data_IF_514758677635
#
_entry.id   IF_514758677635
#
_cell.length_a   1.000
_cell.length_b   1.000
_cell.length_c   1.000
_cell.angle_alpha   90.00
_cell.angle_beta   90.00
_cell.angle_gamma   90.00
#
_symmetry.space_group_name_H-M   'P 1'
#
loop_
_entity.id
_entity.type
_entity.pdbx_description
1 polymer ?
#
# COMPACT_ATOMS: atom_id res chain seq x y z
N UNK A 1 -18.18 -2.05 12.97
CA UNK A 1 -17.81 -0.05 12.79
C UNK A 1 -16.78 -0.03 13.99
N UNK A 2 -15.27 0.31 13.59
CA UNK A 2 -15.12 1.10 15.25
C UNK A 2 -14.10 2.43 14.66
N UNK A 3 -15.09 3.77 15.82
CA UNK A 3 -14.69 4.63 15.68
C UNK A 3 -13.09 5.00 16.16
N UNK A 4 -12.46 5.92 15.78
CA UNK A 4 -11.20 6.52 15.56
C UNK A 4 -10.47 7.44 15.98
N UNK A 5 -10.51 8.29 16.46
CA UNK A 5 -10.38 10.28 15.86
C UNK A 5 -8.66 10.10 15.70
N UNK A 6 -8.57 10.90 15.01
CA UNK A 6 -7.43 10.93 13.64
C UNK A 6 -6.97 9.70 13.18
N UNK A 7 -7.58 9.15 12.99
CA UNK A 7 -7.18 7.88 12.28
C UNK A 7 -6.70 8.39 10.70
N UNK A 8 -5.61 7.61 10.17
CA UNK A 8 -5.07 7.92 8.67
C UNK A 8 -4.63 6.79 8.18
N UNK A 9 -4.30 5.48 8.61
CA UNK A 9 -3.65 4.18 7.66
C UNK A 9 -4.28 3.05 9.12
N UNK A 10 -4.65 2.03 8.49
CA UNK A 10 -4.81 0.97 9.16
C UNK A 10 -4.42 -0.40 8.43
N UNK A 11 -3.97 -1.59 9.29
CA UNK A 11 -3.80 -2.75 8.47
C UNK A 11 -4.21 -4.04 9.62
N UNK A 12 -4.38 -5.56 9.40
CA UNK A 12 -5.04 -6.02 10.35
C UNK A 12 -4.59 -7.60 9.65
N UNK A 13 -4.25 -8.60 10.46
CA UNK A 13 -4.52 -9.62 10.55
C UNK A 13 -5.17 -10.19 10.92
N UNK A 14 -6.28 -10.68 9.90
CA UNK A 14 -7.23 -11.48 10.32
C UNK A 14 -7.21 -12.89 10.73
N UNK A 15 -6.29 -13.27 11.18
CA UNK A 15 -5.93 -15.19 11.41
C UNK A 15 -5.17 -14.25 13.14
N UNK A 16 -4.68 -13.56 13.50
CA UNK A 16 -4.77 -13.07 14.92
C UNK A 16 -5.67 -12.15 15.51
N UNK A 17 -6.90 -12.45 14.96
CA UNK A 17 -7.99 -11.48 15.19
C UNK A 17 -7.72 -9.86 15.82
N UNK A 18 -6.84 -8.78 15.28
CA UNK A 18 -6.37 -8.24 15.74
C UNK A 18 -6.09 -6.98 14.15
N UNK A 19 -6.36 -5.81 14.45
CA UNK A 19 -6.02 -4.20 13.84
C UNK A 19 -5.21 -3.73 14.21
N UNK A 20 -4.43 -2.82 13.28
CA UNK A 20 -4.01 -1.81 14.02
C UNK A 20 -4.13 -0.49 13.58
N UNK A 21 -4.14 0.52 13.70
CA UNK A 21 -4.47 2.03 13.40
C UNK A 21 -3.23 2.92 13.70
N UNK A 22 -2.76 3.32 12.78
CA UNK A 22 -1.81 4.89 12.70
C UNK A 22 -2.60 5.80 13.11
N UNK A 23 -2.73 6.95 13.88
CA UNK A 23 -3.58 7.84 14.75
C UNK A 23 -2.50 9.06 15.24
N UNK A 24 -3.25 10.40 14.40
CA UNK A 24 -2.35 11.30 15.47
C UNK A 24 -3.59 11.84 16.27
N UNK A 25 -3.07 11.75 17.79
CA UNK A 25 -3.72 12.30 18.77
C UNK A 25 -4.11 13.93 18.60
N UNK A 26 -5.17 14.63 19.17
CA UNK A 26 -5.14 16.16 19.41
C UNK A 26 -4.32 16.51 20.90
N UNK A 27 -3.49 17.66 21.02
CA UNK A 27 -2.71 17.93 21.80
C UNK A 27 -1.80 18.89 21.27
N UNK A 28 -0.64 19.11 22.03
CA UNK A 28 0.30 20.77 22.00
C UNK A 28 1.73 19.75 21.18
N UNK A 29 1.75 20.01 19.63
CA UNK A 29 2.88 19.55 19.05
C UNK A 29 2.42 18.21 18.31
N UNK A 30 1.10 17.10 18.05
CA UNK A 30 0.56 16.56 18.01
C UNK A 30 1.11 14.87 17.77
N UNK A 31 0.71 14.28 18.98
CA UNK A 31 1.28 13.11 18.73
C UNK A 31 0.86 12.20 18.33
N UNK A 32 1.80 11.12 17.14
CA UNK A 32 1.78 10.17 16.08
C UNK A 32 1.59 8.74 17.36
N UNK A 33 0.71 7.87 17.44
CA UNK A 33 0.47 6.72 17.84
C UNK A 33 0.00 5.56 17.04
N UNK A 34 0.39 4.56 17.54
CA UNK A 34 -0.52 3.31 16.73
C UNK A 34 -1.54 2.39 18.14
N UNK A 35 -2.72 2.85 17.71
CA UNK A 35 -3.53 1.59 18.51
C UNK A 35 -3.64 0.33 18.01
N UNK A 36 -3.48 -0.58 18.44
CA UNK A 36 -4.15 -1.96 18.25
C UNK A 36 -5.07 -2.45 19.05
N UNK A 37 -5.76 -3.24 18.58
CA UNK A 37 -7.49 -3.47 18.83
C UNK A 37 -7.21 -4.87 18.26
N UNK A 38 -7.99 -5.31 19.28
CA UNK A 38 -8.09 -7.35 19.85
C UNK A 38 -10.00 -7.08 18.98
N UNK A 39 -10.51 -8.00 18.17
CA UNK A 39 -11.02 -8.57 17.88
C UNK A 39 -12.22 -9.65 18.35
N UNK A 40 -11.25 -10.08 20.10
CA UNK A 40 -11.43 -10.91 20.12
C UNK A 40 -11.97 -10.81 21.95
N UNK A 41 -11.68 -9.58 22.21
CA UNK A 41 -12.06 -9.19 23.65
C UNK A 41 -12.50 -7.75 23.27
N UNK A 42 -13.80 -7.78 23.17
CA UNK A 42 -14.56 -6.71 23.54
C UNK A 42 -14.07 -4.77 23.03
N UNK A 43 -13.26 -5.25 21.94
CA UNK A 43 -12.64 -4.24 20.78
C UNK A 43 -11.59 -3.21 22.12
N UNK A 44 -11.18 -4.14 22.88
CA UNK A 44 -9.85 -3.68 23.78
C UNK A 44 -8.98 -3.04 22.70
N UNK A 45 -8.65 -1.83 23.10
CA UNK A 45 -7.55 -1.08 22.61
C UNK A 45 -6.25 -0.71 23.50
N UNK A 46 -5.62 -0.93 22.81
CA UNK A 46 -4.05 -0.56 23.51
C UNK A 46 -3.16 0.39 22.70
N UNK A 47 -2.71 1.77 23.12
CA UNK A 47 -1.73 2.73 22.35
C UNK A 47 -0.72 2.37 22.51
N UNK A 48 0.21 2.37 21.57
CA UNK A 48 1.79 2.22 21.62
C UNK A 48 2.20 3.57 21.03
N UNK A 49 2.93 4.37 21.94
CA UNK A 49 3.52 5.31 21.57
C UNK A 49 5.01 4.85 20.43
N UNK A 50 4.66 6.05 19.72
CA UNK A 50 6.21 5.70 18.38
C UNK A 50 7.22 7.04 19.41
N UNK A 51 8.42 6.86 19.05
CA UNK A 51 9.25 7.56 19.58
C UNK A 51 9.00 9.07 18.59
N UNK A 52 9.23 9.93 19.08
CA UNK A 52 9.36 11.49 18.91
C UNK A 52 9.67 11.95 17.49
N UNK A 53 11.32 11.02 17.06
CA UNK A 53 11.53 11.52 16.17
C UNK A 53 10.77 10.94 14.58
N UNK A 54 9.81 9.99 14.92
CA UNK A 54 9.29 9.16 13.43
C UNK A 54 8.63 9.86 13.10
N UNK A 55 7.59 11.19 13.45
CA UNK A 55 6.94 12.25 12.75
C UNK A 55 5.67 11.44 12.64
N UNK A 56 5.13 11.99 11.41
CA UNK A 56 3.56 11.21 10.79
C UNK A 56 4.42 9.79 9.98
N UNK A 57 3.61 8.97 10.08
CA UNK A 57 3.51 7.50 9.37
C UNK A 57 2.65 7.75 8.37
N UNK A 58 3.13 7.54 7.39
CA UNK A 58 2.93 7.13 5.78
C UNK A 58 2.75 5.80 5.16
N UNK A 59 3.09 4.93 5.49
CA UNK A 59 2.57 3.39 5.25
C UNK A 59 2.85 2.78 6.76
N UNK A 60 1.51 1.40 6.92
CA UNK A 60 2.02 0.63 7.84
C UNK A 60 1.34 -0.83 7.27
N UNK A 61 2.24 -1.52 7.66
CA UNK A 61 2.45 -3.47 7.61
C UNK A 61 2.26 -3.95 8.63
N UNK A 62 1.05 -4.73 8.81
CA UNK A 62 1.41 -6.04 9.25
C UNK A 62 1.86 -7.01 8.97
N UNK A 63 2.77 -7.70 9.68
CA UNK A 63 3.55 -8.90 9.19
C UNK A 63 2.84 -10.01 9.31
N UNK A 64 3.28 -10.63 7.83
CA UNK A 64 2.13 -11.99 6.99
C UNK A 64 3.24 -13.37 8.17
N UNK A 65 4.25 -12.70 8.74
CA UNK A 65 5.01 -13.72 9.36
C UNK A 65 5.34 -13.26 11.32
N UNK A 66 4.69 -13.40 11.57
CA UNK A 66 4.29 -12.81 13.62
C UNK A 66 3.57 -12.03 13.76
N UNK A 67 3.85 -11.56 14.89
CA UNK A 67 3.44 -10.65 15.78
C UNK A 67 4.36 -9.28 15.65
N UNK A 68 4.14 -8.58 14.71
CA UNK A 68 5.01 -7.38 14.24
C UNK A 68 4.27 -6.31 13.02
N UNK A 69 4.88 -5.14 13.12
CA UNK A 69 3.99 -4.01 12.20
C UNK A 69 5.24 -2.99 11.63
N UNK A 70 5.31 -2.94 10.37
CA UNK A 70 6.28 -1.68 9.62
C UNK A 70 5.42 -1.26 9.83
N UNK A 71 6.35 0.33 9.87
CA UNK A 71 5.94 1.63 10.12
C UNK A 71 7.05 2.57 8.66
N UNK A 72 6.37 3.12 7.86
CA UNK A 72 7.01 4.31 6.94
C UNK A 72 7.03 5.25 7.69
N UNK A 73 8.25 5.98 8.21
CA UNK A 73 7.67 7.62 8.87
C UNK A 73 8.74 8.35 8.28
N UNK A 74 7.96 9.86 8.16
CA UNK A 74 8.27 11.21 7.38
C UNK A 74 9.69 11.74 8.31
N UNK A 75 9.70 11.08 9.69
CA UNK A 75 10.43 11.58 10.15
C UNK A 75 12.27 10.51 9.76
N UNK A 76 12.38 10.14 9.10
CA UNK A 76 13.16 9.37 8.08
C UNK A 76 13.47 8.01 8.84
N UNK A 77 12.29 7.21 9.25
CA UNK A 77 12.66 6.08 10.21
C UNK A 77 11.65 4.98 9.57
N UNK A 78 12.62 3.72 9.47
CA UNK A 78 11.70 2.44 9.27
C UNK A 78 11.86 1.75 10.64
N UNK A 79 10.55 1.90 10.96
CA UNK A 79 10.23 1.39 12.27
C UNK A 79 9.65 -0.05 12.16
N UNK A 80 10.40 -1.40 13.34
CA UNK A 80 9.45 -2.80 12.99
C UNK A 80 9.27 -2.65 14.85
N UNK A 81 7.86 -2.82 15.06
CA UNK A 81 7.45 -3.24 16.19
C UNK A 81 6.49 -4.74 16.53
N UNK A 82 6.96 -5.26 17.83
CA UNK A 82 5.94 -6.15 17.78
C UNK A 82 4.90 -6.06 18.72
N UNK A 83 3.85 -6.31 18.28
CA UNK A 83 2.14 -6.01 18.56
C UNK A 83 1.86 -7.17 20.29
N UNK A 84 2.88 -7.54 20.62
CA UNK A 84 3.47 -9.10 21.68
C UNK A 84 3.28 -8.06 22.82
N UNK A 85 4.54 -7.61 22.33
CA UNK A 85 5.43 -6.88 23.48
C UNK A 85 4.89 -4.99 23.58
N UNK A 86 4.06 -4.52 22.45
CA UNK A 86 4.12 -3.47 22.55
C UNK A 86 5.48 -2.21 22.27
N UNK A 87 6.11 -3.07 21.94
CA UNK A 87 7.53 -2.38 21.76
C UNK A 87 8.31 -1.99 20.48
N UNK A 88 8.82 -0.71 20.28
CA UNK A 88 10.01 -0.86 18.88
C UNK A 88 10.86 -1.61 18.95
N UNK A 89 11.07 -2.81 18.54
CA UNK A 89 12.45 -3.61 18.43
C UNK A 89 13.35 -3.11 17.03
N UNK A 90 13.41 -2.66 15.94
CA UNK A 90 14.09 -1.89 15.32
C UNK A 90 13.91 -0.90 14.64
N UNK A 91 14.78 0.37 14.62
CA UNK A 91 14.80 1.52 13.77
C UNK A 91 15.46 2.01 13.21
N UNK A 92 15.37 2.03 11.64
CA UNK A 92 16.40 2.15 11.01
C UNK A 92 16.29 3.69 10.80
N UNK A 93 17.55 4.14 10.56
CA UNK A 93 17.96 5.57 10.06
C UNK A 93 17.71 5.59 8.19
N UNK A 94 17.04 6.00 8.00
CA UNK A 94 16.99 6.52 6.04
C UNK A 94 17.27 7.53 5.78
N UNK A 95 17.72 7.94 4.88
CA UNK A 95 18.82 8.78 3.81
C UNK A 95 17.56 9.89 3.50
N UNK A 96 16.34 9.63 3.47
CA UNK A 96 14.91 10.28 3.09
C UNK A 96 13.84 9.81 4.12
N UNK A 97 12.65 10.83 3.63
CA UNK A 97 11.70 10.07 4.35
C UNK A 97 11.36 8.71 3.71
N UNK A 98 10.33 7.87 4.82
CA UNK A 98 10.05 6.90 3.95
C UNK A 98 8.64 7.10 3.94
N UNK A 99 8.04 6.79 2.55
CA UNK A 99 6.31 6.84 2.09
C UNK A 99 5.98 5.64 1.52
N UNK A 100 6.44 4.48 2.26
CA UNK A 100 5.82 2.96 1.91
C UNK A 100 7.00 2.55 2.45
N UNK A 101 6.18 0.77 2.69
CA UNK A 101 7.19 -0.37 3.01
C UNK A 101 6.41 -1.89 2.52
N UNK A 102 7.08 -2.68 2.75
CA UNK A 102 6.39 -4.05 2.57
C UNK A 102 7.12 -4.92 2.95
N UNK A 103 7.02 -5.85 4.01
CA UNK A 103 7.34 -7.06 4.47
C UNK A 103 7.65 -8.17 2.73
N UNK A 104 8.93 -8.69 2.90
CA UNK A 104 8.99 -10.07 2.24
C UNK A 104 8.18 -11.32 2.18
N UNK A 105 7.64 -11.30 0.89
CA UNK A 105 6.11 -12.46 0.83
C UNK A 105 6.86 -14.01 1.05
N UNK A 106 8.51 -14.19 1.24
CA UNK A 106 9.51 -15.41 0.71
C UNK A 106 10.33 -15.70 1.94
N UNK A 107 10.37 -14.31 2.14
CA UNK A 107 11.79 -14.21 3.60
C UNK A 107 11.46 -13.37 4.99
N UNK A 108 10.84 -14.20 5.79
CA UNK A 108 10.72 -13.31 7.14
C UNK A 108 11.60 -12.76 7.48
N UNK A 109 12.79 -12.44 7.06
CA UNK A 109 14.18 -11.50 7.70
C UNK A 109 13.91 -10.70 6.69
N UNK A 110 13.33 -10.35 5.49
CA UNK A 110 13.68 -9.62 4.74
C UNK A 110 12.27 -8.01 4.39
N UNK A 111 12.50 -6.54 4.91
CA UNK A 111 12.04 -6.08 4.41
C UNK A 111 11.89 -4.94 3.70
N UNK A 112 11.25 -4.23 3.33
CA UNK A 112 11.51 -3.32 2.02
C UNK A 112 10.95 -1.76 2.23
N UNK A 113 11.12 -0.72 1.90
CA UNK A 113 11.05 0.50 1.94
C UNK A 113 11.16 1.56 0.47
N UNK A 114 10.00 2.66 0.54
CA UNK A 114 10.30 3.46 -0.90
C UNK A 114 10.00 4.72 0.49
N UNK A 115 11.00 5.19 -0.77
CA UNK A 115 11.49 6.68 0.21
C UNK A 115 10.83 7.98 -0.72
N UNK A 116 10.79 9.36 -0.24
CA UNK A 116 11.02 10.36 -1.09
C UNK A 116 11.27 10.66 -2.22
N UNK A 117 12.63 10.20 -2.31
CA UNK A 117 13.31 10.43 -3.05
C UNK A 117 13.43 9.80 -4.60
N UNK A 118 12.31 8.76 -4.21
CA UNK A 118 12.45 7.49 -5.44
C UNK A 118 13.33 6.17 -4.75
N UNK A 119 14.05 6.54 -4.09
CA UNK A 119 14.56 5.09 -4.06
C UNK A 119 13.75 4.38 -2.89
N UNK A 120 13.71 3.46 -3.48
CA UNK A 120 13.64 2.03 -2.69
C UNK A 120 14.87 0.59 -1.57
N UNK A 121 14.82 0.57 -0.79
CA UNK A 121 15.92 0.05 -0.26
C UNK A 121 15.29 -1.00 0.69
N UNK A 122 16.27 -2.49 0.24
CA UNK A 122 15.77 -3.19 1.04
C UNK A 122 16.91 -3.48 2.95
N UNK A 123 16.42 -3.69 3.57
CA UNK A 123 16.64 -4.50 4.94
C UNK A 123 17.04 -6.33 5.15
N UNK A 124 17.97 -6.43 6.11
CA UNK A 124 17.67 -8.10 6.57
C UNK A 124 17.75 -7.31 7.74
N UNK A 125 16.71 -8.34 8.02
CA UNK A 125 16.18 -7.71 10.50
C UNK A 125 17.13 -8.24 11.13
N UNK A 126 18.40 -9.33 10.75
CA UNK A 126 19.14 -9.79 11.01
C UNK A 126 20.69 -8.56 11.29
N UNK A 127 20.24 -7.85 10.44
CA UNK A 127 21.39 -6.98 10.12
C UNK A 127 20.83 -5.21 10.45
N UNK A 128 21.30 -5.11 11.68
CA UNK A 128 21.10 -4.02 12.43
C UNK A 128 21.63 -2.53 12.27
N UNK A 129 22.93 -2.19 11.45
CA UNK A 129 23.56 -1.86 10.94
C UNK A 129 22.93 -0.66 10.03
N UNK A 130 22.44 -1.05 9.13
CA UNK A 130 21.97 -0.46 7.73
C UNK A 130 21.15 -1.18 6.69
N UNK A 131 20.89 -0.86 5.61
CA UNK A 131 20.55 -1.38 4.12
C UNK A 131 21.14 -2.28 3.29
N UNK A 132 20.95 -3.56 2.84
CA UNK A 132 21.39 -4.53 2.90
C UNK A 132 21.60 -4.17 0.63
N UNK A 133 20.51 -3.14 0.53
CA UNK A 133 20.41 -2.86 -1.10
C UNK A 133 19.80 -1.77 -1.15
N UNK A 134 20.03 -1.01 -2.12
CA UNK A 134 19.33 0.68 -2.96
C UNK A 134 18.84 0.40 -4.05
N UNK A 135 17.82 0.99 -4.75
CA UNK A 135 17.39 1.43 -6.19
C UNK A 135 16.83 2.26 -6.37
N UNK A 136 17.19 3.10 -7.38
CA UNK A 136 17.18 4.66 -7.40
C UNK A 136 16.18 5.50 -8.89
N UNK A 137 15.29 4.51 -9.16
CA UNK A 137 14.48 4.57 -10.62
C UNK A 137 13.83 5.40 -10.86
N UNK A 138 13.08 6.27 -10.00
CA UNK A 138 12.04 6.72 -10.14
C UNK A 138 12.46 8.28 -9.95
N UNK A 139 13.86 8.85 -9.91
CA UNK A 139 14.69 9.89 -10.31
C UNK A 139 13.53 11.22 -9.52
N UNK A 140 13.75 11.66 -8.08
CA UNK A 140 13.14 12.32 -7.13
C UNK A 140 11.40 12.01 -7.28
N UNK A 141 10.97 10.85 -7.75
CA UNK A 141 9.16 11.09 -7.32
C UNK A 141 9.27 10.65 -5.90
N UNK A 142 8.31 10.36 -4.94
CA UNK A 142 7.93 9.71 -4.00
C UNK A 142 7.66 8.50 -3.97
N UNK A 143 7.96 7.37 -3.54
CA UNK A 143 7.67 5.88 -3.82
C UNK A 143 6.53 5.58 -2.93
N UNK A 144 5.15 6.17 -3.34
CA UNK A 144 3.92 5.68 -2.64
C UNK A 144 3.21 4.37 -2.10
N UNK A 145 3.22 3.81 -3.21
CA UNK A 145 3.22 2.18 -2.94
C UNK A 145 4.63 1.22 -3.45
N UNK A 146 4.48 0.17 -2.51
CA UNK A 146 5.20 -0.77 -2.38
C UNK A 146 4.90 -1.96 -2.27
N UNK A 147 5.16 -3.28 -2.87
CA UNK A 147 4.35 -4.61 -2.48
C UNK A 147 5.33 -5.91 -2.74
N UNK A 148 5.42 -6.66 -2.25
CA UNK A 148 6.68 -8.11 -2.27
C UNK A 148 5.40 -8.95 -2.77
N UNK A 149 6.31 -9.51 -4.42
CA UNK A 149 5.60 -10.72 -4.85
C UNK A 149 6.13 -12.36 -4.38
N UNK A 150 5.45 -12.88 -4.92
CA UNK A 150 6.79 -14.63 -4.96
C UNK A 150 7.01 -14.37 -6.48
N UNK A 151 8.43 -15.03 -6.53
CA UNK A 151 9.02 -14.75 -7.87
C UNK A 151 8.73 -16.36 -8.45
N UNK A 152 8.69 -16.18 -9.46
CA UNK A 152 8.41 -17.36 -10.39
C UNK A 152 9.37 -18.57 -10.61
N UNK A 153 10.69 -17.83 -10.56
CA UNK A 153 11.99 -18.59 -11.22
C UNK A 153 13.58 -18.39 -10.41
N UNK A 154 13.33 -17.90 -9.52
CA UNK A 154 14.77 -17.72 -8.53
C UNK A 154 14.82 -17.72 -6.73
N UNK A 155 13.36 -18.30 -6.17
CA UNK A 155 13.00 -18.47 -4.83
C UNK A 155 12.99 -17.52 -4.09
N UNK A 156 13.23 -16.35 -4.67
CA UNK A 156 13.77 -14.84 -4.09
C UNK A 156 11.95 -13.75 -4.01
N UNK A 157 12.12 -12.85 -3.41
CA UNK A 157 10.38 -12.13 -3.80
C UNK A 157 11.27 -10.89 -4.63
N UNK A 158 9.99 -10.80 -5.76
CA UNK A 158 9.81 -9.41 -6.42
C UNK A 158 9.31 -8.33 -6.04
N UNK A 159 9.59 -7.53 -5.90
CA UNK A 159 9.18 -5.92 -5.38
C UNK A 159 8.85 -5.15 -6.81
N UNK A 160 7.20 -4.76 -6.39
CA UNK A 160 7.06 -3.65 -7.43
C UNK A 160 6.87 -2.40 -6.40
N UNK A 161 7.02 -1.46 -7.32
CA UNK A 161 7.05 -0.37 -6.46
C UNK A 161 6.15 0.85 -7.22
N UNK A 162 5.27 1.82 -7.13
CA UNK A 162 5.18 2.94 -7.39
C UNK A 162 5.36 4.62 -7.16
N UNK A 163 5.64 5.18 -8.21
CA UNK A 163 5.71 6.79 -7.95
C UNK A 163 4.21 7.23 -8.79
N UNK A 164 4.26 8.51 -8.91
CA UNK A 164 3.69 9.07 -10.11
C UNK A 164 4.12 9.48 -11.65
N UNK A 165 5.47 8.69 -11.59
CA UNK A 165 6.32 8.51 -12.95
C UNK A 165 5.34 6.97 -13.15
N UNK A 166 5.11 6.34 -12.60
CA UNK A 166 4.14 4.98 -13.23
C UNK A 166 4.89 3.79 -12.25
N UNK A 167 4.71 2.44 -12.58
CA UNK A 167 5.67 1.73 -12.11
C UNK A 167 6.68 0.77 -12.43
N UNK A 168 7.11 0.51 -11.59
CA UNK A 168 9.02 -0.25 -11.80
C UNK A 168 8.32 -1.73 -10.64
N UNK A 169 9.39 -2.62 -11.21
CA UNK A 169 9.63 -3.92 -10.67
C UNK A 169 10.99 -4.42 -10.63
N UNK A 170 11.38 -5.04 -9.27
CA UNK A 170 12.72 -5.77 -9.59
C UNK A 170 12.92 -6.73 -8.49
N UNK A 171 13.56 -8.37 -9.52
CA UNK A 171 14.03 -9.56 -8.26
C UNK A 171 15.26 -8.89 -7.64
N UNK A 172 15.60 -9.17 -6.29
CA UNK A 172 16.43 -9.23 -5.19
C UNK A 172 17.10 -10.76 -5.65
N UNK A 173 17.85 -10.95 -6.70
CA UNK A 173 18.06 -12.31 -7.12
C UNK A 173 19.58 -12.04 -6.38
N UNK A 174 19.86 -12.13 -4.68
CA UNK A 174 21.13 -12.02 -4.06
C UNK A 174 22.25 -10.85 -4.66
N UNK A 175 23.02 -10.80 -5.49
CA UNK A 175 23.88 -9.63 -5.55
C UNK A 175 23.68 -9.12 -6.76
N UNK A 176 22.88 -9.73 -7.92
CA UNK A 176 21.98 -9.52 -8.66
C UNK A 176 20.55 -8.18 -8.55
N UNK A 177 20.60 -7.49 -9.80
CA UNK A 177 18.82 -6.87 -9.83
C UNK A 177 18.56 -7.04 -10.91
N UNK A 178 17.20 -8.11 -11.13
CA UNK A 178 16.61 -8.17 -12.43
C UNK A 178 15.53 -6.71 -12.32
N UNK A 179 15.37 -6.40 -13.47
CA UNK A 179 14.65 -5.13 -13.29
C UNK A 179 13.77 -5.77 -14.35
N UNK A 180 11.94 -5.56 -14.06
CA UNK A 180 11.25 -6.08 -14.97
C UNK A 180 10.26 -4.48 -15.22
N UNK A 181 9.28 -4.58 -16.32
CA UNK A 181 8.70 -3.33 -17.05
C UNK A 181 7.71 -3.44 -16.96
N UNK A 182 6.90 -2.50 -16.53
CA UNK A 182 5.03 -2.41 -16.50
C UNK A 182 4.67 -1.89 -17.89
N UNK A 183 4.62 -2.52 -19.02
CA UNK A 183 4.25 -1.58 -20.47
C UNK A 183 3.49 -0.25 -20.76
N UNK A 184 3.74 0.84 -20.68
CA UNK A 184 2.78 1.66 -20.67
C UNK A 184 2.47 2.37 -19.55
N UNK A 185 3.25 2.38 -18.44
CA UNK A 185 2.95 2.58 -17.08
C UNK A 185 3.23 4.26 -16.84
N UNK A 186 4.46 4.73 -17.54
CA UNK A 186 4.85 6.01 -17.40
C UNK A 186 3.96 7.19 -18.27
N UNK A 187 3.03 6.58 -19.22
CA UNK A 187 2.28 7.12 -20.40
C UNK A 187 0.69 6.95 -19.79
N UNK A 188 -0.11 6.43 -18.85
CA UNK A 188 -1.57 6.39 -18.17
C UNK A 188 -1.71 7.98 -17.87
N UNK A 189 -0.38 8.79 -16.89
CA UNK A 189 -0.96 9.72 -16.53
C UNK A 189 0.13 10.08 -15.02
N UNK A 190 -0.80 10.14 -14.05
CA UNK A 190 0.26 10.61 -12.56
C UNK A 190 -0.56 9.09 -12.39
N UNK A 191 0.62 8.36 -11.85
CA UNK A 191 0.16 6.99 -10.62
C UNK A 191 -0.27 7.62 -9.39
N UNK A 192 -1.32 6.77 -8.69
CA UNK A 192 -1.51 7.46 -7.36
C UNK A 192 -1.84 6.52 -6.87
N UNK A 193 -1.84 4.95 -7.14
CA UNK A 193 -2.26 4.47 -6.36
C UNK A 193 -1.82 2.70 -7.45
N UNK A 194 -1.27 1.57 -6.40
CA UNK A 194 -1.37 0.75 -6.94
C UNK A 194 -1.30 -0.68 -6.23
N UNK A 195 -2.26 -1.50 -6.46
CA UNK A 195 -2.22 -2.62 -5.59
C UNK A 195 -2.48 -4.10 -6.73
N UNK A 196 -1.46 -4.98 -5.83
CA UNK A 196 -0.87 -6.65 -5.95
C UNK A 196 -2.26 -7.37 -5.75
N UNK A 197 -2.46 -8.00 -6.49
CA UNK A 197 -3.02 -10.11 -5.81
C UNK A 197 -2.00 -10.38 -5.20
N UNK A 198 -2.44 -11.14 -3.81
CA UNK A 198 -1.63 -12.01 -3.27
C UNK A 198 -0.36 -12.91 -4.44
N UNK A 199 -1.34 -13.77 -5.11
CA UNK A 199 -0.20 -14.94 -6.25
C UNK A 199 0.70 -13.74 -6.68
N UNK A 200 0.50 -12.35 -6.63
CA UNK A 200 1.74 -12.21 -8.04
C UNK A 200 1.46 -11.97 -9.26
N UNK A 201 0.20 -12.24 -9.66
CA UNK A 201 -0.49 -12.51 -10.98
C UNK A 201 -0.84 -11.15 -11.55
N UNK A 202 -1.95 -10.43 -10.54
CA UNK A 202 -2.14 -9.23 -11.02
C UNK A 202 -2.12 -7.78 -10.83
N UNK A 203 -1.39 -7.17 -11.67
CA UNK A 203 -1.21 -5.79 -10.88
C UNK A 203 -2.42 -4.80 -11.23
N UNK A 204 -2.68 -3.64 -9.91
CA UNK A 204 -3.79 -2.85 -10.95
C UNK A 204 -3.24 -1.45 -10.14
N UNK A 205 -3.39 -0.77 -11.60
CA UNK A 205 -2.38 0.61 -11.13
C UNK A 205 -3.54 1.56 -11.98
N UNK A 206 -4.04 2.81 -10.42
CA UNK A 206 -4.58 3.70 -10.95
C UNK A 206 -3.77 4.66 -11.11
N UNK A 207 -4.28 5.82 -12.11
CA UNK A 207 -3.88 7.07 -13.09
C UNK A 207 -5.02 8.32 -12.66
N UNK A 208 -4.33 9.81 -12.41
CA UNK A 208 -5.18 10.56 -12.64
C UNK A 208 -4.86 11.22 -13.62
N UNK A 209 -5.23 12.48 -14.89
CA UNK A 209 -4.70 13.44 -15.73
C UNK A 209 -3.44 13.79 -15.44
N UNK A 210 -2.97 14.25 -15.72
CA UNK A 210 -1.74 15.48 -15.98
C UNK A 210 -2.37 16.78 -16.05
N UNK A 211 -1.88 17.53 -14.78
CA UNK A 211 -2.07 19.16 -14.63
C UNK A 211 -2.44 19.57 -16.41
N UNK A 212 -1.37 19.78 -17.54
CA UNK A 212 -1.94 20.48 -19.06
C UNK A 212 -3.24 19.85 -19.29
N UNK A 213 -3.50 18.90 -18.61
CA UNK A 213 -5.03 18.60 -19.53
C UNK A 213 -6.25 19.00 -18.78
N UNK A 214 -5.89 20.14 -18.02
CA UNK A 214 -6.87 20.41 -17.01
C UNK A 214 -6.74 21.82 -16.44
N UNK A 215 -8.33 22.66 -17.85
CA UNK A 215 -8.47 24.11 -16.93
C UNK A 215 -7.83 24.55 -15.68
N UNK A 216 -6.98 25.34 -15.09
CA UNK A 216 -7.10 25.74 -13.98
C UNK A 216 -8.21 26.57 -13.41
N UNK A 217 -8.64 27.27 -14.16
CA UNK A 217 -10.24 27.50 -13.38
C UNK A 217 -11.45 26.40 -12.67
N UNK A 218 -11.12 25.47 -13.06
CA UNK A 218 -12.46 24.31 -12.84
C UNK A 218 -11.72 23.62 -11.09
N UNK A 219 -10.16 24.08 -11.25
CA UNK A 219 -9.37 23.34 -9.88
C UNK A 219 -9.92 22.98 -8.58
N UNK A 220 -10.85 24.06 -8.12
CA UNK A 220 -10.85 25.01 -6.69
C UNK A 220 -12.16 24.67 -6.31
N UNK A 221 -13.21 23.90 -7.06
CA UNK A 221 -14.45 23.12 -6.82
C UNK A 221 -14.11 21.72 -6.83
N UNK A 222 -13.28 21.03 -7.39
CA UNK A 222 -13.70 19.27 -7.56
C UNK A 222 -13.34 18.38 -6.53
N UNK A 223 -13.91 17.24 -6.11
CA UNK A 223 -12.73 16.95 -5.42
C UNK A 223 -12.12 15.80 -6.08
N UNK A 224 -12.70 15.39 -7.37
CA UNK A 224 -12.80 14.43 -8.10
C UNK A 224 -12.59 14.25 -9.29
N UNK A 225 -12.23 13.49 -10.22
CA UNK A 225 -11.71 13.69 -11.88
C UNK A 225 -11.87 12.60 -12.29
N UNK A 226 -11.80 12.23 -13.61
CA UNK A 226 -11.94 11.25 -14.42
C UNK A 226 -10.60 11.06 -14.94
N UNK A 227 -10.44 9.22 -13.68
CA UNK A 227 -9.25 8.44 -14.15
C UNK A 227 -9.27 7.84 -14.80
N UNK A 228 -8.14 6.44 -14.54
CA UNK A 228 -8.05 5.24 -15.43
C UNK A 228 -7.54 4.39 -14.43
N UNK A 229 -7.93 3.35 -14.39
CA UNK A 229 -7.50 2.39 -14.00
C UNK A 229 -7.20 0.98 -14.78
N UNK A 230 -5.09 0.85 -14.85
CA UNK A 230 -5.00 -0.43 -15.70
C UNK A 230 -4.43 -1.41 -14.83
N UNK A 231 -5.18 -2.73 -15.69
CA UNK A 231 -4.91 -4.00 -15.02
C UNK A 231 -3.44 -4.33 -16.33
N UNK A 232 -2.56 -5.04 -15.31
CA UNK A 232 -1.48 -6.00 -16.02
C UNK A 232 -1.40 -7.42 -15.40
N UNK A 233 -0.99 -8.27 -16.09
CA UNK A 233 -0.46 -9.89 -15.91
C UNK A 233 -0.10 -10.03 -15.81
N UNK A 234 0.37 -10.97 -14.62
CA UNK A 234 2.26 -11.57 -14.82
C UNK A 234 1.74 -12.52 -16.12
N UNK A 235 3.40 -12.47 -16.90
CA UNK A 235 3.73 -13.22 -18.35
C UNK A 235 5.03 -14.03 -17.63
N UNK A 236 5.61 -14.93 -18.41
CA UNK A 236 6.72 -15.56 -17.90
C UNK A 236 7.96 -14.24 -17.89
N UNK A 237 8.89 -15.37 -17.06
CA UNK A 237 10.28 -14.55 -16.22
C UNK A 237 10.19 -13.01 -16.05
N UNK A 238 8.65 -12.62 -14.59
CA UNK A 238 8.50 -12.13 -14.42
C UNK A 238 8.28 -10.93 -15.03
N UNK A 239 7.99 -10.53 -16.33
CA UNK A 239 7.54 -9.40 -17.03
C UNK A 239 5.76 -9.25 -16.93
N UNK A 240 5.09 -8.30 -17.29
CA UNK A 240 4.03 -7.88 -17.12
C UNK A 240 3.41 -7.23 -18.56
N UNK A 241 2.48 -7.98 -18.75
CA UNK A 241 1.37 -7.42 -19.71
C UNK A 241 0.56 -6.53 -19.54
N UNK A 242 0.04 -5.52 -20.29
CA UNK A 242 -0.85 -4.66 -19.90
C UNK A 242 -2.13 -5.35 -20.61
N UNK A 243 -3.50 -5.91 -19.66
CA UNK A 243 -4.52 -6.68 -20.04
C UNK A 243 -5.56 -6.03 -20.50
N UNK A 244 -6.03 -4.78 -19.80
CA UNK A 244 -7.10 -3.46 -20.05
C UNK A 244 -6.91 -2.53 -19.44
N UNK A 245 -8.08 -1.38 -19.34
CA UNK A 245 -7.58 -0.41 -18.88
C UNK A 245 -9.24 0.16 -18.34
N UNK A 246 -9.77 0.90 -17.38
CA UNK A 246 -11.49 1.16 -17.43
C UNK A 246 -10.92 2.89 -16.64
N UNK A 247 -12.16 3.94 -16.76
CA UNK A 247 -12.25 4.88 -16.45
C UNK A 247 -13.50 4.55 -15.14
N UNK A 248 -12.46 5.64 -14.34
CA UNK A 248 -13.33 5.82 -12.48
C UNK A 248 -12.88 6.92 -12.16
N UNK A 249 -13.81 7.45 -11.20
CA UNK A 249 -13.74 9.15 -10.73
C UNK A 249 -12.57 8.29 -9.92
N UNK A 250 -11.72 9.13 -9.99
CA UNK A 250 -10.53 9.51 -8.72
C UNK A 250 -10.19 10.68 -7.84
N UNK A 251 -9.38 10.68 -7.10
CA UNK A 251 -8.94 12.19 -6.34
C UNK A 251 -8.34 12.86 -7.00
N UNK A 252 -8.10 13.84 -6.81
CA UNK A 252 -8.03 15.14 -8.17
C UNK A 252 -5.79 15.45 -6.91
N UNK A 253 -5.68 15.26 -5.74
CA UNK A 253 -4.97 15.61 -4.77
C UNK A 253 -4.09 13.96 -4.04
N UNK A 254 -5.23 13.39 -3.44
CA UNK A 254 -4.85 12.35 -2.22
C UNK A 254 -4.61 11.20 -3.36
N UNK A 255 -3.76 9.96 -2.77
CA UNK A 255 -3.30 8.76 -2.74
C UNK A 255 -4.08 7.93 -2.46
N UNK A 256 -5.11 7.44 -2.65
CA UNK A 256 -6.06 6.45 -2.32
C UNK A 256 -5.85 4.95 -2.83
N UNK A 257 -5.88 4.18 -1.83
CA UNK A 257 -5.39 2.75 -1.80
C UNK A 257 -6.65 1.79 -2.18
N UNK A 258 -6.29 1.02 -2.89
CA UNK A 258 -7.40 0.06 -3.55
C UNK A 258 -6.51 -1.48 -3.53
N UNK A 259 -7.66 -2.48 -3.62
CA UNK A 259 -7.17 -3.61 -2.97
C UNK A 259 -7.31 -4.59 -4.27
N UNK A 260 -6.51 -5.58 -4.74
CA UNK A 260 -6.97 -6.65 -5.66
C UNK A 260 -7.16 -8.15 -4.47
N UNK A 261 -8.54 -8.51 -4.70
CA UNK A 261 -8.57 -9.93 -4.35
C UNK A 261 -8.77 -10.93 -5.14
N UNK A 262 -7.80 -11.62 -4.65
CA UNK A 262 -8.08 -12.89 -5.57
C UNK A 262 -7.69 -14.31 -4.40
N UNK A 263 -8.29 -14.93 -5.16
CA UNK A 263 -8.52 -16.76 -3.77
C UNK A 263 -9.51 -17.18 -3.41
N UNK A 264 -10.58 -15.72 -3.85
CA UNK A 264 -12.09 -15.51 -3.20
C UNK A 264 -13.33 -16.01 -3.88
N UNK A 265 -12.90 -15.77 -5.15
CA UNK A 265 -13.89 -15.65 -6.58
C UNK A 265 -13.14 -17.25 -7.13
N UNK A 266 -14.44 -17.51 -7.64
CA UNK A 266 -13.72 -19.29 -8.83
C UNK A 266 -12.95 -18.72 -10.12
N UNK A 267 -13.61 -17.63 -10.32
CA UNK A 267 -13.05 -17.47 -11.57
C UNK A 267 -11.70 -16.52 -11.98
N UNK A 268 -12.58 -15.17 -11.79
CA UNK A 268 -11.13 -14.20 -11.66
C UNK A 268 -11.22 -13.40 -10.63
N UNK A 269 -10.05 -12.38 -10.48
CA UNK A 269 -9.91 -11.83 -9.03
C UNK A 269 -10.59 -10.42 -9.62
N UNK A 270 -11.10 -9.73 -8.41
CA UNK A 270 -11.63 -8.62 -8.46
C UNK A 270 -10.75 -7.31 -7.54
N UNK A 271 -11.02 -6.38 -8.43
CA UNK A 271 -10.43 -4.71 -7.84
C UNK A 271 -11.52 -4.24 -7.54
N UNK A 272 -11.14 -4.01 -5.84
CA UNK A 272 -12.09 -2.88 -5.12
C UNK A 272 -11.29 -1.58 -4.99
N UNK A 273 -12.18 -0.49 -5.36
CA UNK A 273 -11.79 1.00 -5.39
C UNK A 273 -12.70 1.57 -4.29
N UNK A 274 -12.24 3.40 -4.34
CA UNK A 274 -13.16 3.87 -4.28
C UNK A 274 -13.48 4.77 -5.29
N UNK A 275 -15.28 4.73 -5.49
CA UNK A 275 -15.87 6.22 -6.57
C UNK A 275 -15.92 7.58 -5.63
N UNK A 276 -14.42 8.13 -6.13
CA UNK A 276 -14.71 9.78 -5.42
C UNK A 276 -15.15 10.46 -5.37
N UNK A 277 -16.30 10.27 -6.31
CA UNK A 277 -17.51 11.39 -6.71
C UNK A 277 -18.87 11.04 -6.15
N UNK A 278 -18.79 9.36 -5.83
CA UNK A 278 -20.05 9.45 -5.03
C UNK A 278 -19.68 8.32 -3.84
N UNK A 279 -18.18 8.66 -3.23
CA UNK A 279 -17.92 7.68 -1.58
C UNK A 279 -18.15 6.25 -2.05
N UNK A 280 -18.43 5.75 -2.79
CA UNK A 280 -18.84 4.10 -2.74
C UNK A 280 -17.68 3.44 -3.07
N UNK A 281 -17.66 2.24 -2.29
CA UNK A 281 -17.28 1.22 -2.95
C UNK A 281 -17.46 0.76 -4.09
N UNK A 282 -16.76 0.81 -5.34
CA UNK A 282 -16.97 -0.31 -6.40
C UNK A 282 -16.04 -1.64 -6.47
N UNK A 283 -16.94 -2.90 -6.87
CA UNK A 283 -15.86 -4.03 -6.80
C UNK A 283 -16.04 -4.30 -8.59
N UNK A 284 -14.90 -4.25 -8.83
CA UNK A 284 -14.98 -4.60 -10.33
C UNK A 284 -13.86 -6.07 -10.96
N UNK A 285 -14.62 -6.95 -11.60
CA UNK A 285 -14.11 -8.13 -12.17
C UNK A 285 -12.72 -7.94 -13.03
N UNK A 286 -11.70 -8.23 -12.95
CA UNK A 286 -10.53 -8.40 -14.14
C UNK A 286 -10.49 -9.52 -14.97
N UNK A 287 -10.04 -8.97 -16.27
CA UNK A 287 -9.52 -7.80 -16.75
C UNK A 287 -10.23 -6.88 -17.05
N UNK A 288 -11.73 -7.55 -17.28
CA UNK A 288 -12.19 -6.29 -18.18
C UNK A 288 -13.34 -4.98 -17.26
N UNK A 289 -13.00 -5.17 -15.95
CA UNK A 289 -13.16 -3.85 -14.85
C UNK A 289 -15.55 -4.15 -14.81
N UNK A 290 -15.25 -5.44 -15.56
CA UNK A 290 -17.15 -5.33 -14.95
C UNK A 290 -17.45 -5.50 -13.38
N UNK A 291 -18.77 -4.15 -13.48
CA UNK A 291 -18.95 -3.94 -11.90
C UNK A 291 -19.70 -4.81 -11.62
N UNK A 292 -19.23 -5.34 -10.48
CA UNK A 292 -20.20 -6.81 -9.92
C UNK A 292 -21.14 -6.26 -8.74
N UNK A 293 -20.39 -5.16 -7.40
CA UNK A 293 -21.07 -5.07 -6.37
C UNK A 293 -20.34 -3.31 -6.29
N UNK A 294 -21.52 -3.07 -5.27
CA UNK A 294 -21.02 -1.57 -4.85
C UNK A 294 -21.24 -1.24 -3.12
N UNK A 295 -20.57 -1.08 -2.31
CA UNK A 295 -20.83 -0.61 -1.18
C UNK A 295 -21.07 0.85 -1.06
N UNK A 296 -22.26 1.39 -0.37
CA UNK A 296 -22.68 2.27 -0.47
C UNK A 296 -22.04 3.18 0.34
N UNK A 297 -22.06 4.89 0.41
CA UNK A 297 -21.20 5.29 1.18
C UNK A 297 -21.58 5.61 2.71
N UNK A 298 -20.85 5.46 3.48
CA UNK A 298 -20.87 5.22 4.80
C UNK A 298 -20.73 7.32 5.21
N UNK A 299 -21.08 7.73 5.26
CA UNK A 299 -20.95 9.62 5.82
C UNK A 299 -19.82 9.97 5.59
N UNK A 300 -18.85 9.20 5.16
CA UNK A 300 -17.29 9.45 4.86
C UNK A 300 -16.80 9.17 3.81
N UNK A 301 -15.88 10.26 3.44
CA UNK A 301 -15.32 9.38 1.83
C UNK A 301 -14.00 8.33 2.74
N UNK A 302 -13.96 7.25 1.49
CA UNK A 302 -13.27 6.23 1.63
C UNK A 302 -11.74 6.58 1.44
N UNK A 303 -11.21 6.19 2.61
CA UNK A 303 -8.98 6.81 2.65
C UNK A 303 -8.28 5.97 2.18
N UNK A 304 -8.66 4.39 2.60
CA UNK A 304 -7.78 2.90 2.76
C UNK A 304 -8.82 1.73 2.60
N UNK A 305 -8.38 0.92 1.51
CA UNK A 305 -9.32 -0.12 1.13
C UNK A 305 -7.84 -1.43 1.74
N UNK A 306 -8.22 -2.60 1.84
CA UNK A 306 -7.08 -3.84 2.51
C UNK A 306 -8.09 -4.80 2.15
N UNK A 307 -7.40 -6.11 1.26
CA UNK A 307 -7.67 -7.08 1.61
C UNK A 307 -6.52 -7.90 2.20
N UNK A 308 -7.23 -8.71 2.93
CA UNK A 308 -6.01 -10.03 3.90
C UNK A 308 -7.05 -11.25 3.60
N UNK A 309 -5.76 -12.62 2.45
CA UNK A 309 -6.83 -13.48 2.32
C UNK A 309 -6.11 -15.01 3.05
N UNK A 310 -5.58 -14.28 4.20
CA UNK A 310 -5.03 -15.58 5.71
C UNK A 310 -6.25 -16.42 5.73
N UNK A 311 -7.27 -16.03 5.48
CA UNK A 311 -8.62 -16.82 5.85
C UNK A 311 -9.33 -16.86 4.60
N UNK A 312 -9.56 -18.49 4.87
CA UNK A 312 -10.40 -19.00 3.61
C UNK A 312 -11.18 -18.04 2.96
N UNK A 313 -12.72 -17.16 3.24
CA UNK A 313 -13.20 -16.34 3.13
C UNK A 313 -13.38 -15.28 2.83
N UNK A 314 -11.65 -14.71 2.71
CA UNK A 314 -11.08 -13.47 2.53
C UNK A 314 -11.70 -12.42 3.71
N UNK A 315 -10.76 -11.11 3.84
CA UNK A 315 -11.26 -10.23 4.89
C UNK A 315 -11.19 -8.95 3.83
N UNK A 316 -12.19 -7.99 3.97
CA UNK A 316 -12.16 -6.56 3.09
C UNK A 316 -12.16 -5.64 4.60
N UNK A 317 -11.07 -4.42 4.75
CA UNK A 317 -11.19 -3.69 5.52
C UNK A 317 -11.24 -2.53 4.66
N UNK A 318 -11.94 -1.20 5.03
CA UNK A 318 -12.20 -0.03 4.46
C UNK A 318 -11.74 1.35 5.88
N UNK A 319 -11.19 2.13 5.90
CA UNK A 319 -11.01 3.15 6.00
C UNK A 319 -11.55 4.04 5.71
N UNK A 320 -12.37 5.28 6.70
CA UNK A 320 -13.31 6.11 6.14
C UNK A 320 -12.69 7.63 7.04
N UNK A 321 -13.43 8.81 6.78
CA UNK A 321 -12.69 9.90 7.49
C UNK A 321 -14.21 10.02 8.23
#
# INVERSE_FOLDING_TARGET
DFHFDGARLFDFDASSHTFVVARRLLGRGGVHVLTKVSLLSEGETEDIQLPDSSKAVKDLKVSPHGRLVMLASLGRKLLILSTESNNTILAYDLPAAAWSCAWDCCDSHYVYTGLQNGTVLQFDMRKTAGCTAALAEFACNPVHTLASLPSSSSGYAAVVAASSAGLCGYEFAGSERRPFVFPESGNCGVCISASCSVSGDYVVASYRPRVEALNPNVQRAQSSTVGTHVVYRRSECLSYERLGAARGNVDVTRLPRSAVIDGVYENHPVFASADESTDEIVFRELPDFTVLDRIPPRKHPVRDIKFDSRLSSGTLGCLCD
#
